data_IF_983455278708
#
_entry.id   IF_983455278708
#
_cell.length_a   1.000
_cell.length_b   1.000
_cell.length_c   1.000
_cell.angle_alpha   90.00
_cell.angle_beta   90.00
_cell.angle_gamma   90.00
#
_symmetry.space_group_name_H-M   'P 1'
#
loop_
_entity.id
_entity.type
_entity.pdbx_description
1 polymer ?
#
# COMPACT_ATOMS: atom_id res chain seq x y z
N UNK A 1 -16.23 3.42 11.89
CA UNK A 1 -15.11 3.39 10.60
C UNK A 1 -14.91 1.77 9.90
N UNK A 2 -15.02 2.11 8.32
CA UNK A 2 -15.24 0.81 7.96
C UNK A 2 -14.04 0.81 7.03
N UNK A 3 -13.19 -0.37 7.57
CA UNK A 3 -12.15 -1.01 7.18
C UNK A 3 -12.33 -1.81 5.75
N UNK A 4 -11.53 -1.94 4.64
CA UNK A 4 -11.64 -2.89 3.40
C UNK A 4 -10.50 -2.69 2.92
N UNK A 5 -9.92 -4.18 2.42
CA UNK A 5 -8.92 -5.09 1.69
C UNK A 5 -9.26 -4.14 0.79
N UNK A 6 -7.87 -3.70 0.56
CA UNK A 6 -7.24 -2.33 -1.28
C UNK A 6 -6.67 -3.20 -1.75
N UNK A 7 -6.01 -4.40 -1.42
CA UNK A 7 -4.71 -5.12 -2.07
C UNK A 7 -3.85 -5.30 -1.38
N UNK A 8 -2.52 -5.98 -1.97
CA UNK A 8 -1.24 -6.55 -1.23
C UNK A 8 -0.40 -5.29 -2.05
N UNK A 9 0.53 -5.77 -1.57
CA UNK A 9 2.06 -4.73 -2.14
C UNK A 9 2.87 -5.50 -1.65
N UNK A 10 3.42 -6.07 -3.24
CA UNK A 10 5.12 -6.87 -3.51
C UNK A 10 6.31 -6.56 -3.18
N UNK A 11 7.18 -6.70 -2.14
CA UNK A 11 8.35 -6.59 -2.02
C UNK A 11 9.25 -6.93 -2.81
N UNK A 12 9.94 -6.19 -3.77
CA UNK A 12 10.82 -6.99 -5.20
C UNK A 12 11.88 -6.46 -5.43
N UNK A 13 12.49 -6.96 -5.87
CA UNK A 13 14.24 -7.01 -6.38
C UNK A 13 14.26 -5.69 -7.18
N UNK A 14 13.55 -5.41 -7.94
CA UNK A 14 13.75 -4.49 -9.17
C UNK A 14 12.18 -4.13 -9.71
N UNK A 15 11.97 -3.27 -9.52
CA UNK A 15 10.70 -2.65 -9.34
C UNK A 15 10.38 -2.86 -10.90
N UNK A 16 11.20 -2.23 -11.99
CA UNK A 16 10.82 -1.57 -13.49
C UNK A 16 10.48 -3.08 -14.38
N UNK A 17 11.42 -4.23 -13.72
CA UNK A 17 11.26 -5.51 -14.03
C UNK A 17 9.71 -5.96 -14.26
N UNK A 18 9.81 -5.76 -12.58
CA UNK A 18 8.42 -6.62 -12.48
C UNK A 18 7.23 -5.58 -12.56
N UNK A 19 7.34 -4.17 -12.91
CA UNK A 19 6.51 -3.63 -13.83
C UNK A 19 6.19 -4.48 -15.34
N UNK A 20 7.45 -4.52 -15.80
CA UNK A 20 7.50 -4.95 -17.26
C UNK A 20 6.32 -6.48 -17.30
N UNK A 21 6.36 -6.87 -16.55
CA UNK A 21 5.94 -8.53 -15.97
C UNK A 21 4.31 -8.47 -15.81
N UNK A 22 4.26 -7.90 -15.00
CA UNK A 22 2.56 -7.28 -14.30
C UNK A 22 1.48 -7.09 -15.30
N UNK A 23 2.43 -6.10 -15.82
CA UNK A 23 1.13 -5.17 -16.77
C UNK A 23 0.96 -6.20 -18.15
N UNK A 24 1.93 -7.26 -18.47
CA UNK A 24 1.22 -8.03 -19.43
C UNK A 24 -0.10 -8.88 -19.03
N UNK A 25 -0.30 -8.46 -17.98
CA UNK A 25 -1.95 -9.62 -17.58
C UNK A 25 -2.43 -9.28 -18.09
N UNK A 26 -3.74 -9.96 -18.86
CA UNK A 26 -4.85 -9.32 -19.36
C UNK A 26 -5.98 -8.36 -18.39
N UNK A 27 -6.16 -7.62 -18.98
CA UNK A 27 -6.54 -6.42 -18.18
C UNK A 27 -6.20 -5.62 -17.02
N UNK A 28 -4.70 -5.54 -16.77
CA UNK A 28 -3.53 -4.86 -15.95
C UNK A 28 -3.83 -3.69 -16.75
N UNK A 29 -3.60 -2.97 -15.51
CA UNK A 29 -3.44 -1.28 -15.74
C UNK A 29 -2.18 -0.61 -15.18
N UNK A 30 -1.15 0.20 -15.57
CA UNK A 30 -0.42 0.82 -14.54
C UNK A 30 -1.05 2.13 -14.34
N UNK A 31 -1.54 2.11 -12.72
CA UNK A 31 -1.78 3.28 -12.20
C UNK A 31 -0.80 4.42 -11.81
N UNK A 32 0.54 4.36 -11.38
CA UNK A 32 1.39 5.08 -11.71
C UNK A 32 3.10 4.37 -11.21
N UNK A 33 4.28 4.66 -11.52
CA UNK A 33 5.29 3.92 -11.52
C UNK A 33 6.19 5.10 -11.66
N UNK A 34 6.57 5.01 -10.66
CA UNK A 34 8.37 6.04 -9.95
C UNK A 34 9.48 4.63 -10.33
N UNK A 35 10.43 4.91 -11.31
CA UNK A 35 11.28 4.04 -11.86
C UNK A 35 12.16 3.75 -10.18
N UNK A 36 12.77 2.12 -10.49
CA UNK A 36 13.18 1.68 -9.17
C UNK A 36 12.75 1.87 -7.79
N UNK A 37 11.51 2.23 -7.61
CA UNK A 37 11.15 2.42 -6.05
C UNK A 37 10.11 2.23 -6.10
N UNK A 38 9.03 2.39 -6.98
CA UNK A 38 7.40 2.05 -6.50
C UNK A 38 6.77 1.94 -7.71
N UNK A 39 5.37 1.32 -7.76
CA UNK A 39 4.37 0.78 -8.68
C UNK A 39 3.37 0.83 -8.51
N UNK A 40 2.10 0.82 -8.65
CA UNK A 40 0.76 0.24 -8.64
C UNK A 40 0.23 0.21 -9.91
N UNK A 41 -0.18 -1.09 -9.83
CA UNK A 41 -1.01 -1.30 -10.81
C UNK A 41 -2.72 -1.90 -10.30
N UNK A 42 -3.55 -1.82 -11.38
CA UNK A 42 -4.73 -2.39 -11.24
C UNK A 42 -4.74 -3.58 -11.46
N UNK A 43 -5.57 -4.43 -10.96
CA UNK A 43 -5.64 -6.07 -11.32
C UNK A 43 -7.13 -5.83 -11.55
N UNK A 44 -7.87 -5.96 -12.54
CA UNK A 44 -9.77 -5.89 -12.02
C UNK A 44 -9.98 -4.97 -10.99
N UNK A 45 -11.09 -5.51 -9.88
CA UNK A 45 -11.19 -4.19 -9.20
C UNK A 45 -9.63 -4.41 -7.63
N UNK A 46 -8.98 -4.99 -7.72
CA UNK A 46 -7.96 -5.45 -7.14
C UNK A 46 -6.62 -4.10 -7.28
N UNK A 47 -5.76 -4.23 -6.35
CA UNK A 47 -4.45 -3.31 -6.41
C UNK A 47 -3.65 -3.89 -6.20
N UNK A 48 -2.33 -3.84 -7.28
CA UNK A 48 -0.99 -4.75 -6.60
C UNK A 48 -0.05 -3.20 -6.67
N UNK A 49 0.56 -3.54 -5.65
CA UNK A 49 1.76 -2.11 -5.47
C UNK A 49 2.93 -3.05 -5.68
N UNK A 50 4.11 -2.53 -6.20
CA UNK A 50 5.11 -3.30 -6.25
C UNK A 50 6.36 -2.28 -5.68
N UNK A 51 7.19 -2.63 -4.40
CA UNK A 51 7.81 -1.77 -3.72
C UNK A 51 9.52 -2.64 -4.13
N UNK A 52 10.52 -1.54 -4.21
CA UNK A 52 11.87 -2.09 -3.85
C UNK A 52 12.12 -2.10 -2.51
N UNK A 53 12.01 -3.24 -1.48
CA UNK A 53 12.56 -3.86 -0.39
C UNK A 53 12.70 -5.20 -0.41
N UNK A 54 13.62 -5.44 0.55
CA UNK A 54 13.94 -6.82 0.45
C UNK A 54 14.21 -7.68 1.75
N UNK A 55 12.87 -6.60 2.59
CA UNK A 55 13.13 -7.11 4.53
C UNK A 55 11.84 -8.30 4.43
N UNK A 56 10.83 -8.20 3.71
CA UNK A 56 9.73 -9.00 3.80
C UNK A 56 9.15 -9.76 2.41
N UNK A 57 8.24 -10.16 1.94
CA UNK A 57 8.03 -10.64 0.68
C UNK A 57 6.59 -9.94 0.20
N UNK A 58 5.80 -9.66 1.18
CA UNK A 58 4.62 -8.37 1.05
C UNK A 58 4.13 -8.06 2.24
N UNK A 59 3.44 -6.87 1.53
CA UNK A 59 2.17 -6.38 2.97
C UNK A 59 0.82 -6.32 2.23
N UNK A 60 -0.52 -5.96 3.54
CA UNK A 60 -1.35 -6.05 2.95
C UNK A 60 -2.00 -5.05 3.01
N UNK A 61 -2.70 -3.86 2.11
CA UNK A 61 -3.08 -3.07 1.76
C UNK A 61 -4.57 -2.96 2.21
N UNK A 62 -5.26 -2.09 3.39
CA UNK A 62 -6.04 -1.88 3.81
C UNK A 62 -6.36 -0.56 3.67
N UNK A 63 -7.86 0.27 3.56
CA UNK A 63 -8.16 1.38 3.21
C UNK A 63 -9.00 1.54 4.21
N UNK A 64 -8.93 2.66 4.68
CA UNK A 64 -9.73 3.55 5.45
C UNK A 64 -10.13 4.84 5.18
N UNK A 65 -11.56 5.35 5.43
CA UNK A 65 -11.89 6.59 5.36
C UNK A 65 -11.22 7.93 5.42
N UNK A 66 -10.97 8.14 6.42
CA UNK A 66 -9.95 8.74 7.33
C UNK A 66 -8.87 7.98 7.97
N UNK A 67 -7.52 8.26 7.92
CA UNK A 67 -6.07 7.93 8.38
C UNK A 67 -6.64 8.24 9.66
N UNK A 68 -6.77 9.90 10.17
CA UNK A 68 -6.19 9.71 11.45
C UNK A 68 -7.10 9.48 12.48
N UNK A 69 -8.13 9.52 12.07
CA UNK A 69 -9.56 8.97 12.93
C UNK A 69 -8.80 7.11 13.20
N UNK A 70 -9.01 6.65 11.93
CA UNK A 70 -8.10 5.03 11.94
C UNK A 70 -7.26 5.37 13.12
N UNK A 71 -6.10 5.82 12.91
CA UNK A 71 -4.74 5.64 13.67
C UNK A 71 -5.59 6.14 15.08
N UNK A 72 -6.32 7.09 15.34
CA UNK A 72 -7.08 6.95 16.97
C UNK A 72 -7.83 5.78 17.52
N UNK A 73 -8.47 5.43 16.34
CA UNK A 73 -9.27 4.30 16.85
C UNK A 73 -8.54 3.10 17.27
N UNK A 74 -7.51 3.17 16.23
CA UNK A 74 -6.76 1.74 17.34
C UNK A 74 -5.67 1.54 17.70
N UNK A 75 -5.35 3.04 18.32
CA UNK A 75 -5.01 3.32 19.55
C UNK A 75 -5.57 3.08 20.75
N UNK A 76 -6.82 3.29 20.43
CA UNK A 76 -7.94 3.00 21.83
C UNK A 76 -8.63 1.09 21.45
N UNK A 77 -8.00 0.62 20.92
CA UNK A 77 -8.38 -0.62 20.85
C UNK A 77 -6.88 -1.23 21.59
N UNK A 78 -6.22 -0.42 21.89
CA UNK A 78 -4.83 -1.10 22.38
C UNK A 78 -3.83 -1.76 21.54
N UNK A 79 -3.76 -1.49 20.13
CA UNK A 79 -3.29 -1.91 18.83
C UNK A 79 -1.98 -1.01 18.62
N UNK A 80 -0.92 -1.58 18.84
CA UNK A 80 0.35 -0.75 18.74
C UNK A 80 0.58 -0.34 17.15
N UNK A 81 0.70 1.10 16.61
CA UNK A 81 0.76 1.36 15.16
C UNK A 81 1.65 2.27 15.08
N UNK A 82 2.69 2.47 13.69
CA UNK A 82 3.70 2.96 13.43
C UNK A 82 2.87 3.80 12.68
N UNK A 83 3.14 5.27 12.86
CA UNK A 83 3.14 6.49 11.85
C UNK A 83 2.12 7.02 12.57
N UNK A 84 1.14 8.14 11.88
CA UNK A 84 0.83 8.42 10.46
C UNK A 84 2.23 8.38 10.10
N UNK A 85 2.77 8.11 8.97
CA UNK A 85 3.91 8.79 8.45
C UNK A 85 3.80 9.02 7.06
N UNK A 86 4.77 9.58 6.40
CA UNK A 86 4.36 10.63 4.88
C UNK A 86 5.38 9.79 4.39
N UNK A 87 5.44 9.22 3.33
CA UNK A 87 5.99 8.16 2.33
C UNK A 87 6.53 9.45 0.83
N UNK A 88 7.72 9.16 0.59
CA UNK A 88 8.39 10.04 -0.45
C UNK A 88 7.57 9.94 -1.78
N UNK A 89 6.51 9.40 -1.99
CA UNK A 89 5.37 9.60 -3.26
C UNK A 89 4.26 10.23 -2.74
N UNK A 90 4.21 10.91 -1.09
CA UNK A 90 3.26 11.54 -0.99
C UNK A 90 2.20 10.90 -0.09
N UNK A 91 2.25 9.56 -0.58
CA UNK A 91 1.42 8.77 0.58
C UNK A 91 1.60 8.98 2.21
N UNK A 92 0.67 8.80 2.90
CA UNK A 92 0.38 8.87 4.31
C UNK A 92 0.14 7.67 4.49
N UNK A 93 0.79 6.94 5.63
CA UNK A 93 0.02 5.21 6.29
C UNK A 93 0.13 5.35 7.48
N UNK A 94 -0.52 3.92 8.05
CA UNK A 94 -0.20 3.35 9.20
C UNK A 94 0.67 1.76 9.14
N UNK A 95 1.24 1.92 10.00
CA UNK A 95 1.52 0.31 9.65
C UNK A 95 1.16 -0.54 11.16
N UNK A 96 0.68 -1.82 10.95
CA UNK A 96 0.41 -2.86 12.09
C UNK A 96 1.28 -4.30 11.66
N UNK A 97 1.32 -4.56 13.00
CA UNK A 97 1.80 -6.07 12.63
C UNK A 97 0.51 -6.85 13.47
N UNK A 98 -0.12 -8.11 12.78
CA UNK A 98 -0.99 -8.76 13.55
C UNK A 98 -0.27 -9.48 14.72
N UNK A 99 -0.72 -10.65 15.02
CA UNK A 99 0.04 -11.15 15.99
C UNK A 99 0.54 -12.31 15.37
N UNK A 100 1.20 -12.66 14.04
CA UNK A 100 2.11 -13.27 13.82
C UNK A 100 2.93 -12.79 12.96
N UNK A 101 3.00 -11.09 13.07
CA UNK A 101 4.21 -10.33 12.63
C UNK A 101 3.93 -10.19 11.22
N UNK A 102 2.09 -10.26 10.26
CA UNK A 102 2.15 -9.71 8.98
C UNK A 102 2.21 -8.29 9.27
N UNK A 103 2.27 -7.80 7.86
CA UNK A 103 2.35 -6.29 7.79
C UNK A 103 1.09 -5.98 6.94
N UNK A 104 0.32 -4.89 8.04
CA UNK A 104 -0.62 -4.24 7.25
C UNK A 104 -0.53 -2.71 7.12
N UNK A 105 -0.82 -2.32 5.83
CA UNK A 105 -0.74 -0.56 6.03
C UNK A 105 -2.13 -0.06 5.77
N UNK A 106 -2.12 0.61 6.33
CA UNK A 106 -3.33 1.86 6.35
C UNK A 106 -3.78 2.91 5.62
N UNK A 107 -4.44 3.17 4.74
CA UNK A 107 -3.86 4.27 3.95
C UNK A 107 -5.24 4.71 3.55
N UNK A 108 -6.10 6.37 3.62
CA UNK A 108 -6.83 6.67 2.97
C UNK A 108 -7.16 6.61 1.55
N UNK A 109 -8.20 6.59 0.92
CA UNK A 109 -8.33 6.92 -0.30
C UNK A 109 -7.34 7.41 -1.24
N UNK A 110 -6.80 6.99 -2.59
CA UNK A 110 -5.82 8.51 -3.33
C UNK A 110 -6.87 8.80 -4.37
N UNK A 111 -7.94 9.58 -3.77
CA UNK A 111 -8.90 10.51 -4.74
C UNK A 111 -8.14 11.48 -5.46
N UNK A 112 -8.62 12.66 -5.55
CA UNK A 112 -8.24 14.16 -5.94
C UNK A 112 -6.74 14.47 -5.55
N UNK A 113 -6.35 13.84 -4.22
CA UNK A 113 -5.80 14.19 -3.83
C UNK A 113 -4.21 13.75 -3.79
N UNK A 114 -4.27 12.55 -4.82
CA UNK A 114 -3.04 11.36 -5.29
C UNK A 114 -2.06 12.05 -5.94
N UNK A 115 -0.72 11.85 -5.23
CA UNK A 115 0.62 12.29 -5.43
C UNK A 115 0.71 12.31 -6.89
N UNK A 116 0.82 12.75 -8.00
CA UNK A 116 2.01 12.38 -8.80
C UNK A 116 3.04 12.02 -9.07
N UNK A 117 3.39 11.20 -9.14
CA UNK A 117 4.41 10.00 -8.79
C UNK A 117 5.71 11.06 -9.57
#
# INVERSE_FOLDING_TARGET
MAVSLAGLTLHVADVDRSVEFYRRLPGAAVLFHIPGQFALLRLGQGRLGLLADRGRPFHVELEVPDLDAAAAALRELGIDIDGPTERRWGERDVLVQDPDGNLLEFAAPRGTGAPDP
#
